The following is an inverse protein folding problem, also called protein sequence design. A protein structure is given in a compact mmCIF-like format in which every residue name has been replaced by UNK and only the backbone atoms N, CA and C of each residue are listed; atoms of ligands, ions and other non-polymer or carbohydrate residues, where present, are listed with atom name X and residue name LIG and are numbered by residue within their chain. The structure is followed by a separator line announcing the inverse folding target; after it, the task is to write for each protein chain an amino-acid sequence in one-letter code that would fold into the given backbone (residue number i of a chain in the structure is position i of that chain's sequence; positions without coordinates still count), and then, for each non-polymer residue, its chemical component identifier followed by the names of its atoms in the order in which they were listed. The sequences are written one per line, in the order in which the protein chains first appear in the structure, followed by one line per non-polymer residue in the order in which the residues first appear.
data_IF_059980600581
#
_entry.id   IF_059980600581
#
_cell.length_a   1.000
_cell.length_b   1.000
_cell.length_c   1.000
_cell.angle_alpha   90.00
_cell.angle_beta   90.00
_cell.angle_gamma   90.00
#
_symmetry.space_group_name_H-M   'P 1'
#
loop_
_entity.id
_entity.type
_entity.pdbx_description
1 polymer ?
#
# COMPACT_ATOMS: atom_id res chain seq x y z
N UNK A 1 -18.38 -4.63 -24.19
CA UNK A 1 -17.47 -3.85 -23.43
C UNK A 1 -18.18 -4.07 -22.42
N UNK A 2 -17.33 -5.25 -21.61
CA UNK A 2 -17.75 -4.75 -20.03
C UNK A 2 -16.55 -3.50 -19.24
N UNK A 3 -17.86 -2.97 -18.71
CA UNK A 3 -16.95 -1.36 -17.71
C UNK A 3 -15.95 -2.07 -16.84
N UNK A 4 -15.14 -1.26 -16.44
CA UNK A 4 -14.20 -1.29 -15.37
C UNK A 4 -14.96 -1.70 -13.98
N UNK A 5 -14.52 -2.81 -13.17
CA UNK A 5 -15.43 -3.32 -11.67
C UNK A 5 -15.15 -1.72 -11.21
N UNK A 6 -16.04 -1.62 -9.79
CA UNK A 6 -16.20 -0.41 -8.96
C UNK A 6 -15.21 0.26 -8.36
N UNK A 7 -14.40 -1.27 -7.82
CA UNK A 7 -13.02 -0.90 -7.19
C UNK A 7 -11.74 -0.09 -8.37
N UNK A 8 -11.88 -0.83 -9.40
CA UNK A 8 -11.20 -0.21 -10.53
C UNK A 8 -11.42 1.40 -10.72
N UNK A 9 -12.82 1.52 -11.22
CA UNK A 9 -13.13 2.87 -11.38
C UNK A 9 -12.94 3.56 -9.92
N UNK A 10 -13.06 3.02 -8.78
CA UNK A 10 -12.48 4.02 -7.82
C UNK A 10 -11.27 4.25 -8.00
N UNK A 11 -10.30 3.71 -7.90
CA UNK A 11 -8.81 3.09 -8.39
C UNK A 11 -8.74 4.21 -9.11
N UNK A 12 -8.97 4.44 -10.46
CA UNK A 12 -8.28 5.82 -11.47
C UNK A 12 -8.84 6.70 -11.07
N UNK A 13 -10.52 6.75 -10.38
CA UNK A 13 -10.50 8.53 -9.92
C UNK A 13 -9.93 8.72 -8.73
N UNK A 14 -9.29 8.23 -8.05
CA UNK A 14 -8.28 8.30 -6.90
C UNK A 14 -6.82 9.38 -7.38
N UNK A 15 -6.49 7.68 -8.23
CA UNK A 15 -4.73 8.18 -8.68
C UNK A 15 -4.94 9.06 -10.32
N UNK A 16 -5.90 9.02 -11.21
CA UNK A 16 -6.07 9.43 -12.50
C UNK A 16 -5.32 8.41 -13.35
N UNK A 17 -5.43 7.48 -12.89
CA UNK A 17 -4.31 6.50 -13.87
C UNK A 17 -4.83 5.13 -13.14
N UNK A 18 -4.98 3.71 -14.00
CA UNK A 18 -5.15 2.62 -13.52
C UNK A 18 -3.80 1.87 -13.49
N UNK A 19 -2.70 2.20 -13.95
CA UNK A 19 -1.17 1.52 -13.74
C UNK A 19 -0.47 2.10 -13.43
N UNK A 20 0.75 1.38 -13.08
CA UNK A 20 2.21 2.01 -12.41
C UNK A 20 1.95 3.47 -11.40
N UNK A 21 0.63 3.32 -10.83
CA UNK A 21 0.99 4.47 -9.42
C UNK A 21 1.79 4.10 -8.29
N UNK A 22 2.73 5.01 -8.10
CA UNK A 22 3.51 5.03 -6.80
C UNK A 22 3.05 5.52 -5.45
N UNK A 23 3.56 4.79 -4.23
CA UNK A 23 3.09 5.08 -3.40
C UNK A 23 3.90 5.05 -2.47
N UNK A 24 4.78 6.57 -1.79
CA UNK A 24 5.58 6.33 -0.83
C UNK A 24 5.56 5.72 0.43
N UNK A 25 5.82 5.53 1.28
CA UNK A 25 5.65 4.92 2.66
C UNK A 25 6.61 5.62 3.90
N UNK A 26 5.95 6.85 4.63
CA UNK A 26 6.10 7.84 5.42
C UNK A 26 6.52 6.88 6.52
N UNK A 27 7.55 5.92 7.16
CA UNK A 27 7.65 5.79 8.21
C UNK A 27 7.89 6.39 9.16
N UNK A 28 7.25 6.25 10.12
CA UNK A 28 6.75 7.26 11.62
C UNK A 28 8.04 6.88 12.75
N UNK A 29 8.83 7.70 13.00
CA UNK A 29 9.70 7.64 14.14
C UNK A 29 8.82 6.92 15.11
N UNK A 30 9.74 6.74 16.24
CA UNK A 30 8.78 5.44 16.73
C UNK A 30 7.83 6.61 18.07
N UNK A 31 7.03 6.47 18.34
CA UNK A 31 5.67 7.45 18.84
C UNK A 31 5.64 7.01 20.48
N UNK A 32 5.50 8.34 20.91
CA UNK A 32 5.40 8.22 22.61
C UNK A 32 4.46 7.47 22.97
N UNK A 33 5.24 6.67 24.11
CA UNK A 33 4.78 5.36 24.56
C UNK A 33 5.42 4.01 24.31
N UNK A 34 6.14 4.02 23.08
CA UNK A 34 7.06 2.58 22.41
C UNK A 34 8.15 3.12 22.96
N UNK A 35 9.28 1.57 23.10
CA UNK A 35 9.91 1.69 24.05
C UNK A 35 11.16 2.34 22.91
N UNK A 36 11.30 2.80 22.03
CA UNK A 36 12.28 2.88 20.53
C UNK A 36 12.08 5.07 20.79
N UNK A 37 11.56 5.13 21.73
CA UNK A 37 10.76 6.89 21.07
C UNK A 37 11.39 7.46 21.99
N UNK A 38 12.08 8.74 21.19
CA UNK A 38 13.09 9.58 21.87
C UNK A 38 12.62 11.05 21.17
N UNK A 39 11.22 10.66 20.48
CA UNK A 39 11.15 12.20 20.22
C UNK A 39 9.72 12.85 20.73
N UNK A 40 9.56 14.43 20.71
CA UNK A 40 7.87 14.73 20.93
C UNK A 40 7.29 14.67 19.40
N UNK A 41 5.80 14.47 20.11
CA UNK A 41 5.00 14.29 18.97
C UNK A 41 5.13 15.14 18.42
N UNK A 42 5.35 16.33 18.34
CA UNK A 42 5.87 17.48 17.22
C UNK A 42 6.51 17.30 16.22
N UNK A 43 8.29 16.95 16.90
CA UNK A 43 9.47 16.57 15.86
C UNK A 43 9.00 15.23 15.06
N UNK A 44 8.23 14.16 15.79
CA UNK A 44 7.51 13.26 15.18
C UNK A 44 6.60 13.78 13.50
N UNK A 45 5.80 14.68 13.84
CA UNK A 45 4.75 15.46 12.57
C UNK A 45 6.01 16.31 11.71
N UNK A 46 6.88 16.87 12.36
CA UNK A 46 7.75 17.88 11.36
C UNK A 46 8.23 17.22 10.34
N UNK A 47 8.94 15.97 10.83
CA UNK A 47 9.80 14.58 10.30
C UNK A 47 8.70 13.85 8.66
N UNK A 48 7.47 13.79 9.59
CA UNK A 48 6.48 13.62 8.40
C UNK A 48 5.74 14.06 7.45
N UNK A 49 5.95 15.47 7.42
CA UNK A 49 5.18 16.42 6.55
C UNK A 49 6.61 16.81 6.12
N UNK A 50 8.06 16.85 6.45
CA UNK A 50 9.05 17.07 5.26
C UNK A 50 8.95 16.09 4.32
N UNK A 51 8.88 14.58 4.61
CA UNK A 51 8.91 13.65 3.95
C UNK A 51 7.99 13.32 2.95
N UNK A 52 6.47 13.54 3.56
CA UNK A 52 5.53 13.65 2.54
C UNK A 52 6.01 14.49 1.26
N UNK A 53 6.34 15.87 1.61
CA UNK A 53 6.53 17.06 0.97
C UNK A 53 7.69 16.46 -0.45
N UNK A 54 8.64 15.79 0.22
CA UNK A 54 9.72 15.25 -0.75
C UNK A 54 8.96 14.48 -1.60
N UNK A 55 8.02 13.51 -1.07
CA UNK A 55 7.32 12.15 -1.98
C UNK A 55 6.94 13.38 -3.44
N UNK A 56 6.10 14.42 -2.51
CA UNK A 56 5.29 14.74 -3.89
C UNK A 56 6.02 16.05 -4.65
N UNK A 57 6.34 16.03 -4.13
CA UNK A 57 7.82 17.05 -4.73
C UNK A 57 8.22 16.50 -6.08
N UNK A 58 8.87 15.29 -5.79
CA UNK A 58 9.33 14.25 -6.79
C UNK A 58 8.48 13.46 -7.73
N UNK A 59 6.88 13.36 -7.50
CA UNK A 59 6.15 13.23 -8.18
C UNK A 59 5.31 12.10 -7.89
N UNK A 60 5.65 11.15 -6.82
CA UNK A 60 4.89 10.30 -6.11
C UNK A 60 3.89 10.24 -6.05
N UNK A 61 2.59 9.67 -6.66
CA UNK A 61 1.47 9.88 -6.83
C UNK A 61 0.53 9.97 -5.52
N UNK A 62 1.09 8.78 -4.26
CA UNK A 62 0.44 8.97 -3.08
C UNK A 62 1.00 8.97 -1.73
N UNK A 63 1.32 9.05 -0.84
CA UNK A 63 1.62 8.60 0.26
C UNK A 63 1.10 7.41 1.44
N UNK A 64 1.42 6.73 2.27
CA UNK A 64 0.85 6.14 2.73
C UNK A 64 1.81 6.30 4.40
N UNK A 65 1.39 6.43 5.38
CA UNK A 65 1.74 6.74 6.56
C UNK A 65 1.87 5.42 7.34
N UNK A 66 3.23 4.58 8.10
CA UNK A 66 2.93 3.52 8.56
C UNK A 66 4.32 4.04 9.93
N UNK A 67 3.65 3.30 11.07
CA UNK A 67 4.11 3.42 12.21
C UNK A 67 5.44 2.33 12.54
N UNK A 68 5.85 2.25 11.53
CA UNK A 68 7.68 1.43 11.41
C UNK A 68 8.74 1.16 12.50
N UNK A 69 8.69 2.56 13.25
CA UNK A 69 9.54 2.25 14.37
C UNK A 69 9.03 2.09 15.54
N UNK A 70 7.90 1.68 15.95
CA UNK A 70 6.94 1.35 17.11
C UNK A 70 7.17 -0.25 17.42
N UNK A 71 8.63 -0.73 17.54
CA UNK A 71 9.10 -1.83 17.19
C UNK A 71 9.74 -1.99 18.77
N UNK A 72 9.20 -3.31 19.27
CA UNK A 72 7.95 -4.44 19.04
C UNK A 72 6.60 -4.24 19.16
N UNK A 73 6.41 -4.51 17.89
CA UNK A 73 4.46 -4.04 17.31
C UNK A 73 3.56 -4.46 18.52
N UNK A 74 2.30 -3.99 18.54
CA UNK A 74 1.28 -4.54 19.75
C UNK A 74 0.12 -4.79 18.59
N UNK A 75 -0.05 -6.21 18.51
CA UNK A 75 -0.96 -7.06 17.78
C UNK A 75 -2.73 -6.52 18.08
N UNK A 76 -3.40 -5.74 17.37
CA UNK A 76 -4.45 -6.05 17.79
C UNK A 76 -5.49 -7.17 17.95
N UNK A 77 -6.36 -6.90 19.26
CA UNK A 77 -6.82 -5.96 19.79
C UNK A 77 -5.91 -5.14 21.12
N UNK A 78 -4.96 -5.37 21.23
CA UNK A 78 -3.52 -4.91 22.34
C UNK A 78 -3.47 -3.19 22.26
N UNK A 79 -3.17 -2.93 20.68
CA UNK A 79 -3.17 -1.24 21.03
C UNK A 79 -3.82 -0.57 21.57
N UNK A 80 -2.98 0.06 22.07
CA UNK A 80 -3.11 1.69 22.78
C UNK A 80 -3.68 2.56 22.08
N UNK A 81 -5.07 3.34 22.63
CA UNK A 81 -5.90 4.58 22.05
C UNK A 81 -4.10 5.62 21.92
N UNK A 82 -3.02 5.58 22.38
CA UNK A 82 -2.37 6.23 22.23
C UNK A 82 -1.64 6.45 20.98
N UNK A 83 -1.35 5.68 20.42
CA UNK A 83 -1.29 4.93 18.99
C UNK A 83 -2.03 5.73 18.14
N UNK A 84 -3.32 5.33 18.01
CA UNK A 84 -4.34 6.06 17.40
C UNK A 84 -4.50 7.32 17.41
N UNK A 85 -4.08 8.21 18.28
CA UNK A 85 -3.88 9.00 18.83
C UNK A 85 -2.92 9.96 17.65
N UNK A 86 -1.81 9.20 18.29
CA UNK A 86 -0.76 10.36 17.75
C UNK A 86 -0.96 9.83 16.13
N UNK A 87 -1.18 8.84 15.58
CA UNK A 87 -0.87 8.78 14.28
C UNK A 87 -2.48 9.45 13.35
N UNK A 88 -3.15 9.53 13.90
CA UNK A 88 -4.39 10.48 13.71
C UNK A 88 -3.52 12.03 13.61
N UNK A 89 -2.84 12.78 14.88
CA UNK A 89 -2.07 14.02 14.63
C UNK A 89 -1.30 13.99 13.69
N UNK A 90 -0.88 13.22 13.22
CA UNK A 90 0.55 13.20 12.15
C UNK A 90 -0.44 13.03 10.93
N UNK A 91 -1.35 12.25 10.90
CA UNK A 91 -2.05 12.29 9.30
C UNK A 91 -3.17 13.55 9.29
N UNK A 92 -3.35 14.22 10.27
CA UNK A 92 -4.57 15.49 10.40
C UNK A 92 -3.42 16.57 9.47
N UNK A 93 -2.25 16.52 9.84
CA UNK A 93 -1.03 17.63 9.80
C UNK A 93 -0.54 17.63 8.07
N UNK A 94 -0.26 16.04 7.56
CA UNK A 94 0.00 15.86 6.46
C UNK A 94 -1.33 16.25 5.41
N UNK A 95 -2.71 15.67 5.90
CA UNK A 95 -4.06 16.20 5.06
C UNK A 95 -3.88 17.69 5.23
N UNK A 96 -3.64 18.41 6.23
CA UNK A 96 -3.91 19.64 6.04
C UNK A 96 -2.48 20.40 5.11
N UNK A 97 -2.26 20.02 4.80
CA UNK A 97 -0.57 20.47 3.93
C UNK A 97 -0.72 20.17 2.40
N UNK A 98 -1.20 18.78 2.15
CA UNK A 98 -1.45 18.21 0.93
C UNK A 98 -3.07 17.91 1.21
N UNK A 99 -3.74 18.81 0.81
CA UNK A 99 -5.46 18.77 0.43
C UNK A 99 -5.95 17.96 -0.24
N UNK A 100 -5.40 18.01 -1.26
CA UNK A 100 -5.68 17.18 -3.14
C UNK A 100 -4.81 15.77 -3.13
N UNK A 101 -3.54 15.53 -2.39
CA UNK A 101 -3.16 14.32 -2.57
C UNK A 101 -3.71 12.96 -1.97
N UNK A 102 -3.60 12.21 -3.02
CA UNK A 102 -4.24 10.85 -2.23
C UNK A 102 -2.88 10.51 -0.77
N UNK A 103 -3.73 10.42 0.10
CA UNK A 103 -2.99 10.21 1.51
C UNK A 103 -3.84 8.57 2.44
N UNK A 104 -2.72 7.77 2.56
CA UNK A 104 -3.71 6.61 3.23
C UNK A 104 -2.96 6.77 4.65
N UNK A 105 -2.83 5.51 5.11
CA UNK A 105 -2.51 4.59 6.69
C UNK A 105 -2.40 3.54 6.75
N UNK A 106 -1.52 3.25 7.42
CA UNK A 106 -1.07 1.60 7.92
C UNK A 106 -0.73 1.74 9.55
N UNK A 107 -1.33 0.89 10.53
CA UNK A 107 -0.95 0.46 11.74
C UNK A 107 -0.66 -0.69 11.66
N UNK A 108 0.87 -0.96 12.01
CA UNK A 108 1.02 -2.29 11.90
C UNK A 108 0.82 -3.02 13.31
N UNK A 109 0.74 -4.62 12.91
CA UNK A 109 0.33 -5.62 13.54
C UNK A 109 -0.95 -5.65 13.21
N UNK A 110 -1.79 -5.55 12.08
CA UNK A 110 -3.40 -5.73 12.12
C UNK A 110 -4.05 -4.82 12.55
N UNK A 111 -3.26 -3.64 12.95
CA UNK A 111 -3.88 -2.35 13.44
C UNK A 111 -5.55 -2.00 12.59
N UNK A 112 -5.92 -2.61 11.90
CA UNK A 112 -6.72 -2.12 10.64
C UNK A 112 -8.00 -1.33 11.15
N UNK A 113 -8.61 -2.08 11.78
CA UNK A 113 -10.05 -0.56 12.90
C UNK A 113 -9.33 1.04 13.28
N UNK A 114 -8.04 0.54 13.65
CA UNK A 114 -7.29 1.91 14.28
C UNK A 114 -6.82 2.87 13.36
N UNK A 115 -6.37 1.95 12.25
CA UNK A 115 -5.99 2.81 10.57
C UNK A 115 -7.67 2.81 9.70
N UNK A 116 -8.58 2.35 9.87
CA UNK A 116 -9.32 2.91 9.31
C UNK A 116 -10.50 4.20 9.67
N UNK A 117 -10.31 4.07 11.66
CA UNK A 117 -10.86 5.33 12.54
C UNK A 117 -9.67 6.58 11.84
N UNK A 118 -8.52 6.27 11.91
CA UNK A 118 -7.55 7.72 11.45
C UNK A 118 -8.23 7.90 9.77
N UNK A 119 -7.76 7.00 9.00
CA UNK A 119 -8.26 7.46 7.76
C UNK A 119 -9.83 8.32 7.75
N UNK A 120 -10.57 7.83 8.54
CA UNK A 120 -12.16 8.48 8.46
C UNK A 120 -12.30 10.07 9.11
N UNK A 121 -11.18 10.01 9.93
CA UNK A 121 -11.05 11.49 11.17
C UNK A 121 -10.55 12.53 10.09
N UNK A 122 -9.82 11.88 9.58
CA UNK A 122 -8.56 12.45 9.43
C UNK A 122 -8.76 12.74 7.50
N UNK A 123 -9.91 12.27 6.67
CA UNK A 123 -10.58 12.49 5.39
C UNK A 123 -9.38 11.98 4.53
N UNK A 124 -8.72 10.79 5.01
CA UNK A 124 -7.67 9.94 3.94
C UNK A 124 -8.80 9.07 3.23
N UNK A 125 -7.41 8.45 2.04
CA UNK A 125 -8.39 7.91 1.42
C UNK A 125 -8.25 6.46 1.08
N UNK A 126 -7.40 5.60 1.27
CA UNK A 126 -7.05 4.43 1.91
C UNK A 126 -6.57 3.94 3.33
N UNK A 127 -6.79 2.35 3.04
CA UNK A 127 -5.91 1.77 4.19
C UNK A 127 -5.00 0.78 3.63
N UNK A 128 -4.14 0.53 4.12
CA UNK A 128 -3.38 -1.16 3.70
C UNK A 128 -3.92 -1.34 5.14
N UNK A 129 -3.97 -3.39 5.14
CA UNK A 129 -4.82 -4.19 5.97
C UNK A 129 -4.23 -4.95 6.20
N UNK A 130 -3.29 -5.75 6.95
CA UNK A 130 -2.80 -7.02 7.02
C UNK A 130 -3.64 -7.92 8.26
N UNK A 131 -3.73 -9.22 7.48
CA UNK A 131 -4.39 -10.15 7.74
C UNK A 131 -6.00 -9.82 7.41
N UNK A 132 -6.08 -9.48 6.11
CA UNK A 132 -7.31 -8.83 6.06
C UNK A 132 -8.70 -10.31 5.95
N UNK A 133 -7.78 -11.23 5.04
CA UNK A 133 -8.81 -12.65 4.47
C UNK A 133 -7.28 -14.04 5.17
N UNK A 134 -7.94 -14.80 5.67
CA UNK A 134 -6.80 -15.75 6.14
C UNK A 134 -6.16 -15.23 7.30
N UNK A 135 -5.89 -16.75 8.12
CA UNK A 135 -4.58 -16.18 9.41
C UNK A 135 -3.66 -16.64 8.86
N UNK A 136 -2.50 -15.40 9.61
CA UNK A 136 -0.82 -16.15 9.27
C UNK A 136 -0.52 -15.80 10.26
N UNK A 137 0.78 -16.43 10.82
CA UNK A 137 1.47 -16.25 12.16
C UNK A 137 2.80 -15.28 11.39
N UNK A 138 2.24 -14.09 12.13
CA UNK A 138 3.53 -13.02 12.15
C UNK A 138 4.19 -13.04 13.51
N UNK A 139 5.38 -12.13 13.36
CA UNK A 139 6.03 -11.81 13.86
C UNK A 139 5.59 -11.25 15.84
N UNK A 140 4.50 -10.94 16.03
CA UNK A 140 3.37 -10.62 16.79
C UNK A 140 2.58 -12.11 17.22
N UNK A 141 2.23 -12.91 16.83
CA UNK A 141 1.70 -14.20 16.71
C UNK A 141 0.73 -14.06 15.58
N UNK A 142 -0.30 -15.32 16.02
CA UNK A 142 -1.33 -15.74 15.07
C UNK A 142 -1.89 -14.35 14.95
N UNK A 143 -2.20 -13.43 13.45
CA UNK A 143 -2.82 -13.26 12.98
C UNK A 143 -4.23 -13.46 12.74
N UNK A 144 -5.62 -12.75 13.10
CA UNK A 144 -6.62 -13.53 12.51
C UNK A 144 -7.46 -12.55 11.85
N UNK A 145 -8.45 -13.35 10.66
CA UNK A 145 -8.74 -12.48 9.61
C UNK A 145 -10.19 -11.85 9.69
N UNK A 146 -10.02 -10.26 9.38
CA UNK A 146 -10.44 -9.24 10.35
C UNK A 146 -11.65 -8.44 8.93
N UNK A 147 -11.90 -8.99 7.93
CA UNK A 147 -12.63 -8.57 6.49
C UNK A 147 -14.45 -8.40 7.03
N UNK A 148 -14.37 -9.42 7.65
CA UNK A 148 -15.85 -9.20 8.47
C UNK A 148 -16.18 -7.99 9.17
N UNK A 149 -15.54 -7.75 10.73
CA UNK A 149 -15.33 -6.72 11.62
C UNK A 149 -14.96 -5.66 10.84
N UNK A 150 -14.13 -5.52 10.22
CA UNK A 150 -13.66 -4.56 9.19
C UNK A 150 -15.04 -3.43 8.45
N UNK A 151 -15.05 -4.36 7.67
CA UNK A 151 -16.33 -3.97 6.94
C UNK A 151 -17.70 -3.52 7.40
N UNK A 152 -18.24 -3.85 8.27
CA UNK A 152 -19.27 -3.73 9.41
C UNK A 152 -19.20 -1.82 9.94
N UNK A 153 -17.89 -2.41 10.83
CA UNK A 153 -17.37 -0.99 11.19
C UNK A 153 -17.26 -0.18 9.96
N UNK A 154 -16.26 0.12 9.03
CA UNK A 154 -16.57 0.88 7.86
C UNK A 154 -18.08 1.56 7.45
N UNK A 155 -18.52 0.40 7.73
CA UNK A 155 -20.21 1.11 7.16
C UNK A 155 -20.66 1.93 8.46
N UNK A 156 -20.68 1.67 9.95
CA UNK A 156 -21.08 1.80 10.80
C UNK A 156 -20.75 3.15 11.22
N UNK A 157 -19.43 3.81 10.79
CA UNK A 157 -19.02 4.95 10.86
C UNK A 157 -19.06 5.67 9.78
N UNK A 158 -19.93 5.44 8.37
CA UNK A 158 -19.27 6.02 7.10
C UNK A 158 -18.15 6.34 6.82
N UNK A 159 -17.44 5.40 6.57
CA UNK A 159 -15.96 4.93 6.01
C UNK A 159 -15.88 4.24 4.76
N UNK A 160 -16.95 4.48 4.17
CA UNK A 160 -17.17 3.63 2.71
C UNK A 160 -16.32 4.42 1.66
N UNK A 161 -16.12 5.51 2.06
CA UNK A 161 -15.25 6.40 0.81
C UNK A 161 -13.62 6.21 0.67
N UNK A 162 -13.21 5.30 2.27
CA UNK A 162 -11.70 4.60 2.16
C UNK A 162 -11.27 3.72 1.47
N UNK A 163 -10.86 3.39 0.78
CA UNK A 163 -10.63 2.04 0.47
C UNK A 163 -9.67 1.11 1.42
N UNK A 164 -9.85 -0.31 1.16
CA UNK A 164 -9.08 -1.43 2.17
C UNK A 164 -7.97 -1.86 0.87
N UNK A 165 -7.16 -1.73 0.99
CA UNK A 165 -6.01 -2.68 0.55
C UNK A 165 -5.26 -3.29 1.20
N UNK A 166 -5.74 -4.54 1.00
CA UNK A 166 -5.34 -5.75 1.57
C UNK A 166 -4.26 -6.67 1.11
N UNK A 167 -3.24 -6.91 1.76
CA UNK A 167 -2.00 -7.88 1.99
C UNK A 167 -3.01 -9.03 1.96
N UNK A 168 -2.20 -9.56 0.60
CA UNK A 168 -2.05 -10.88 0.72
C UNK A 168 -0.60 -11.89 0.85
N UNK A 169 -0.80 -13.40 1.41
CA UNK A 169 0.49 -13.54 1.60
C UNK A 169 1.74 -12.85 1.89
N UNK A 170 1.61 -12.23 3.32
CA UNK A 170 2.16 -11.10 3.60
C UNK A 170 3.86 -11.23 3.84
N UNK A 171 4.73 -10.56 3.65
CA UNK A 171 6.44 -10.57 4.36
C UNK A 171 6.36 -11.20 6.25
N UNK A 172 7.20 -11.56 6.33
CA UNK A 172 7.69 -11.96 8.15
C UNK A 172 6.31 -12.10 8.73
N UNK A 173 5.51 -13.07 7.87
CA UNK A 173 4.95 -14.26 8.16
C UNK A 173 4.60 -15.59 7.87
N UNK A 174 4.48 -16.75 8.70
CA UNK A 174 4.18 -18.10 8.05
C UNK A 174 2.89 -18.06 7.79
N UNK A 175 3.29 -18.74 6.71
CA UNK A 175 1.73 -19.56 5.57
C UNK A 175 1.67 -21.06 6.04
N UNK A 176 1.62 -21.34 7.02
CA UNK A 176 1.69 -22.69 7.06
C UNK A 176 -0.07 -23.42 7.15
N UNK A 177 -0.48 -22.15 7.94
CA UNK A 177 -2.02 -23.14 8.20
C UNK A 177 -2.93 -22.60 7.05
N UNK A 178 -2.12 -22.15 6.11
CA UNK A 178 -3.14 -21.50 4.91
C UNK A 178 -2.44 -22.17 3.32
N UNK A 179 -1.32 -23.04 3.52
CA UNK A 179 -0.72 -23.88 2.95
C UNK A 179 -0.65 -24.07 1.70
N UNK A 180 -2.16 -25.09 1.74
CA UNK A 180 -3.11 -25.50 0.42
C UNK A 180 -3.55 -24.32 -0.25
N UNK A 181 -3.68 -23.17 -0.10
CA UNK A 181 -3.62 -21.84 -0.64
C UNK A 181 -2.95 -21.05 -1.59
N UNK A 182 -2.86 -20.93 -2.78
CA UNK A 182 -2.30 -20.67 -4.05
C UNK A 182 -2.62 -18.91 -3.50
N UNK A 183 -1.49 -17.89 -4.23
CA UNK A 183 -1.62 -16.50 -3.87
C UNK A 183 -2.93 -16.45 -4.62
N UNK A 184 -3.56 -16.71 -5.72
CA UNK A 184 -4.80 -16.43 -6.51
C UNK A 184 -5.99 -16.55 -5.55
N UNK A 185 -5.88 -17.90 -5.34
CA UNK A 185 -6.85 -18.59 -3.98
C UNK A 185 -7.33 -16.92 -2.78
N UNK A 186 -5.83 -17.01 -2.30
CA UNK A 186 -6.28 -15.58 -1.43
C UNK A 186 -6.70 -14.51 -1.87
N UNK A 187 -6.39 -13.96 -3.21
CA UNK A 187 -6.92 -13.07 -3.97
C UNK A 187 -8.13 -12.69 -4.15
N UNK A 188 -8.63 -13.68 -4.53
CA UNK A 188 -9.91 -13.99 -5.00
C UNK A 188 -10.82 -13.80 -3.29
N UNK A 189 -10.37 -15.00 -2.70
CA UNK A 189 -10.92 -14.83 -1.25
C UNK A 189 -11.16 -13.07 -0.70
N UNK A 190 -9.93 -12.54 -1.13
CA UNK A 190 -10.20 -11.01 -0.28
C UNK A 190 -11.08 -10.47 -1.57
N UNK A 191 -11.01 -10.75 -2.87
CA UNK A 191 -12.06 -9.71 -3.69
C UNK A 191 -13.79 -10.09 -3.13
N UNK A 192 -13.89 -11.63 -2.97
CA UNK A 192 -14.80 -12.23 -2.52
C UNK A 192 -15.32 -11.56 -1.21
N UNK A 193 -14.82 -11.28 0.02
CA UNK A 193 -14.20 -10.46 1.31
C UNK A 193 -14.65 -9.05 0.69
N UNK A 194 -15.04 -8.36 -0.34
CA UNK A 194 -15.02 -6.90 -0.62
C UNK A 194 -14.03 -6.07 -0.46
N UNK A 195 -12.65 -6.65 -0.30
CA UNK A 195 -11.40 -5.76 -0.58
C UNK A 195 -11.48 -5.00 -2.15
N UNK A 196 -11.02 -3.59 -1.57
CA UNK A 196 -10.70 -2.63 -2.61
C UNK A 196 -9.64 -2.72 -3.68
N UNK A 197 -8.86 -3.76 -2.97
CA UNK A 197 -7.57 -3.91 -3.83
C UNK A 197 -6.64 -5.08 -2.99
N UNK A 198 -5.55 -5.35 -3.73
CA UNK A 198 -4.61 -6.44 -2.85
C UNK A 198 -3.26 -6.25 -3.39
N UNK A 199 -2.68 -6.17 -2.19
CA UNK A 199 -1.37 -6.30 -2.32
C UNK A 199 -0.40 -7.33 -1.83
N UNK A 200 0.36 -8.06 -2.95
CA UNK A 200 1.36 -9.05 -3.40
C UNK A 200 2.59 -8.70 -2.89
N UNK A 201 3.43 -9.23 -1.49
CA UNK A 201 4.50 -8.65 -0.66
C UNK A 201 5.68 -9.85 -1.00
N UNK A 202 6.80 -9.20 -1.12
CA UNK A 202 7.82 -10.26 -0.96
C UNK A 202 7.92 -11.10 0.21
N UNK A 203 8.99 -12.28 0.11
CA UNK A 203 8.79 -13.49 1.29
C UNK A 203 9.37 -12.61 2.42
N UNK A 204 10.12 -11.98 2.28
CA UNK A 204 11.08 -11.11 3.34
C UNK A 204 11.13 -9.46 3.28
N UNK A 205 11.74 -8.49 3.85
CA UNK A 205 12.05 -6.81 3.31
C UNK A 205 13.17 -7.18 2.44
N UNK A 206 13.23 -6.64 1.28
CA UNK A 206 14.31 -6.41 0.23
C UNK A 206 14.78 -7.63 -0.66
N UNK A 207 13.62 -8.71 -0.48
CA UNK A 207 13.34 -9.50 -1.42
C UNK A 207 12.10 -8.98 -2.37
N UNK A 208 12.46 -9.20 -3.89
CA UNK A 208 11.63 -8.68 -4.70
C UNK A 208 10.17 -10.09 -4.82
N UNK A 209 9.02 -9.40 -4.75
CA UNK A 209 8.22 -10.43 -5.13
C UNK A 209 8.03 -10.98 -6.67
N UNK A 210 7.55 -12.38 -6.69
CA UNK A 210 7.76 -12.81 -7.85
C UNK A 210 6.69 -12.27 -9.20
N UNK A 211 7.52 -11.97 -10.03
CA UNK A 211 6.59 -11.09 -11.10
C UNK A 211 5.86 -11.90 -12.15
N UNK A 212 5.54 -13.48 -11.92
CA UNK A 212 4.80 -14.42 -12.22
C UNK A 212 3.67 -14.11 -11.42
N UNK A 213 4.09 -13.96 -10.02
CA UNK A 213 2.87 -13.70 -9.24
C UNK A 213 1.83 -12.70 -9.74
N UNK A 214 2.19 -11.65 -10.30
CA UNK A 214 1.75 -10.59 -10.28
C UNK A 214 0.71 -11.05 -11.38
N UNK A 215 1.11 -11.14 -12.45
CA UNK A 215 0.39 -11.57 -13.77
C UNK A 215 -0.87 -12.54 -13.81
N UNK A 216 -0.67 -13.50 -13.12
CA UNK A 216 -1.39 -14.37 -12.83
C UNK A 216 -2.62 -14.15 -11.55
N UNK A 217 -2.25 -13.24 -10.72
CA UNK A 217 -3.19 -12.29 -9.91
C UNK A 217 -4.02 -11.28 -10.68
N UNK A 218 -3.74 -10.91 -11.51
CA UNK A 218 -4.55 -9.69 -12.03
C UNK A 218 -5.41 -10.82 -12.96
N UNK A 219 -5.50 -11.65 -13.86
CA UNK A 219 -5.91 -12.18 -14.71
C UNK A 219 -7.37 -12.80 -13.49
N UNK A 220 -7.35 -13.47 -12.61
CA UNK A 220 -8.01 -14.11 -11.55
C UNK A 220 -8.71 -13.17 -10.64
N UNK A 221 -8.78 -11.81 -10.41
CA UNK A 221 -9.63 -10.69 -10.15
C UNK A 221 -10.07 -9.34 -10.40
N UNK A 222 -10.88 -8.59 -10.22
CA UNK A 222 -11.57 -7.23 -10.78
C UNK A 222 -10.64 -6.01 -10.02
N UNK A 223 -9.91 -6.17 -8.84
CA UNK A 223 -10.01 -4.98 -8.07
C UNK A 223 -8.58 -4.90 -8.50
N UNK A 224 -7.68 -3.77 -7.97
CA UNK A 224 -6.30 -3.33 -7.99
C UNK A 224 -5.67 -4.08 -7.39
N UNK A 225 -4.47 -4.77 -7.78
CA UNK A 225 -3.58 -5.43 -7.59
C UNK A 225 -2.25 -4.51 -7.64
N UNK A 226 -1.55 -5.00 -6.02
CA UNK A 226 -0.37 -3.14 -5.71
C UNK A 226 0.82 -4.57 -5.45
N UNK A 227 1.98 -4.13 -5.96
CA UNK A 227 3.29 -4.45 -5.70
C UNK A 227 3.72 -4.19 -4.16
N UNK A 228 3.88 -4.57 -3.07
CA UNK A 228 4.43 -4.06 -1.36
C UNK A 228 5.89 -4.73 -1.29
N UNK A 229 7.13 -3.87 -1.05
CA UNK A 229 7.97 -4.04 -0.59
C UNK A 229 8.93 -5.01 -1.51
N UNK A 230 10.33 -4.56 -1.88
CA UNK A 230 11.05 -5.63 -2.63
C UNK A 230 11.26 -4.69 -4.00
N UNK A 231 10.56 -3.64 -4.13
CA UNK A 231 10.54 -2.68 -5.98
C UNK A 231 11.19 -1.45 -5.19
N UNK A 232 12.59 -1.61 -6.07
CA UNK A 232 13.37 -1.14 -6.33
C UNK A 232 13.89 -0.20 -8.04
N UNK A 233 14.65 0.60 -7.72
CA UNK A 233 15.07 1.42 -9.44
C UNK A 233 15.48 0.70 -10.13
N UNK A 234 16.15 -0.92 -10.03
CA UNK A 234 16.75 -1.56 -10.51
C UNK A 234 15.77 -2.87 -11.40
N UNK A 235 14.95 -2.78 -10.56
CA UNK A 235 13.91 -4.30 -10.89
C UNK A 235 12.33 -3.65 -11.16
N UNK A 236 12.71 -2.17 -10.99
CA UNK A 236 11.23 -1.88 -11.55
C UNK A 236 10.08 -1.76 -12.89
N UNK A 237 11.24 -2.23 -14.40
CA UNK A 237 10.54 -2.39 -14.84
C UNK A 237 10.37 -4.23 -15.33
N UNK A 238 10.24 -5.24 -14.27
CA UNK A 238 9.64 -6.02 -13.67
C UNK A 238 8.16 -6.04 -13.46
N UNK A 239 7.94 -4.52 -12.78
CA UNK A 239 6.19 -4.42 -12.47
C UNK A 239 5.63 -3.44 -12.68
N UNK A 240 6.38 -2.40 -13.34
CA UNK A 240 5.23 -1.04 -13.99
C UNK A 240 4.75 -1.04 -14.52
N UNK A 241 4.56 -2.05 -15.91
CA UNK A 241 3.63 -1.92 -17.00
C UNK A 241 2.23 -3.02 -16.43
N UNK A 242 2.68 -3.76 -15.68
CA UNK A 242 1.07 -4.80 -15.31
C UNK A 242 0.78 -4.45 -14.02
N UNK A 243 1.56 -4.04 -12.81
CA UNK A 243 0.58 -3.27 -11.70
C UNK A 243 0.01 -2.34 -11.66
N UNK A 244 -1.43 -2.43 -11.06
CA UNK A 244 -2.41 -0.90 -10.70
C UNK A 244 -1.23 -0.24 -9.85
N UNK A 245 -0.27 -0.43 -8.92
CA UNK A 245 0.07 0.41 -8.04
C UNK A 245 1.41 -0.48 -7.34
N UNK A 246 2.19 0.61 -6.76
CA UNK A 246 3.56 0.23 -6.31
C UNK A 246 3.96 0.65 -4.96
N UNK A 247 4.14 0.33 -3.54
CA UNK A 247 4.55 0.37 -2.71
C UNK A 247 5.58 0.55 -2.12
N UNK A 248 6.55 1.44 -2.05
CA UNK A 248 7.62 2.02 -1.86
C UNK A 248 8.40 2.33 -0.92
N UNK A 249 9.18 1.89 0.20
CA UNK A 249 9.74 2.11 1.32
C UNK A 249 11.01 2.74 1.23
N UNK A 250 11.83 0.76 1.67
CA UNK A 250 13.01 1.22 2.13
C UNK A 250 14.29 1.37 0.80
N UNK A 251 13.94 1.17 -0.33
CA UNK A 251 14.67 1.44 -1.41
C UNK A 251 15.12 3.68 -1.71
N UNK A 252 13.72 4.20 -1.03
CA UNK A 252 14.04 5.53 -0.85
C UNK A 252 14.32 6.37 0.50
N UNK A 253 14.61 5.45 1.59
CA UNK A 253 15.38 5.43 3.01
C UNK A 253 17.40 5.41 2.21
N UNK A 254 18.11 6.04 2.86
CA UNK A 254 19.56 5.90 3.25
C UNK A 254 19.81 4.51 3.29
N UNK A 255 21.09 4.01 2.25
CA UNK A 255 20.89 2.66 2.45
C UNK A 255 20.03 1.45 2.14
N UNK A 256 19.18 1.87 1.79
CA UNK A 256 18.12 1.18 1.84
C UNK A 256 17.55 0.69 2.75
N UNK A 257 17.67 0.98 3.98
CA UNK A 257 17.18 0.53 5.01
C UNK A 257 16.15 0.93 5.63
N UNK A 258 14.76 0.51 5.88
CA UNK A 258 13.59 1.18 6.33
C UNK A 258 13.86 1.85 7.57
N UNK A 259 14.40 2.00 8.28
CA UNK A 259 14.53 2.70 9.55
C UNK A 259 15.43 3.70 9.62
N UNK A 260 16.63 3.91 8.59
CA UNK A 260 17.03 5.60 8.29
C UNK A 260 16.21 6.19 7.28
N UNK A 261 17.24 7.59 7.77
CA UNK A 261 16.18 8.48 7.39
C UNK A 261 16.03 8.50 5.55
N UNK A 262 15.06 9.18 4.84
CA UNK A 262 14.56 9.44 3.47
C UNK A 262 15.62 10.40 3.02
N UNK A 263 16.46 9.22 1.37
CA UNK A 263 17.13 10.35 1.02
C UNK A 263 16.06 10.79 -0.52
N UNK A 264 16.24 11.89 -0.42
CA UNK A 264 15.19 12.91 -1.80
C UNK A 264 15.78 12.37 -3.11
N UNK A 265 17.37 12.30 -2.83
CA UNK A 265 18.22 12.00 -4.74
C UNK A 265 17.78 10.67 -5.18
N UNK A 266 17.19 9.38 -4.06
CA UNK A 266 16.92 8.13 -4.45
C UNK A 266 15.42 8.25 -4.72
N UNK A 267 14.82 8.91 -4.13
CA UNK A 267 13.21 9.20 -4.66
C UNK A 267 12.95 9.81 -5.97
N UNK A 268 13.80 11.31 -6.08
CA UNK A 268 13.99 11.44 -7.58
C UNK A 268 14.42 10.76 -8.82
N UNK A 269 15.98 9.92 -8.44
CA UNK A 269 16.43 8.95 -9.58
C UNK A 269 15.17 8.11 -9.91
N UNK A 270 14.15 7.23 -8.71
CA UNK A 270 13.15 6.41 -8.99
C UNK A 270 12.20 7.00 -9.98
N UNK A 271 11.73 8.08 -9.69
CA UNK A 271 10.36 9.11 -10.21
C UNK A 271 11.08 9.28 -11.39
N UNK A 272 12.20 9.30 -11.67
CA UNK A 272 12.52 9.75 -13.00
C UNK A 272 12.95 8.10 -14.10
N UNK A 273 13.34 7.36 -13.36
CA UNK A 273 13.01 5.72 -13.95
C UNK A 273 11.36 5.38 -13.99
N UNK A 274 10.44 6.12 -12.91
CA UNK A 274 9.10 5.78 -13.44
C UNK A 274 8.45 6.36 -14.94
N UNK A 275 8.93 7.83 -14.46
CA UNK A 275 8.16 8.79 -15.83
C UNK A 275 9.06 8.16 -17.22
N UNK A 276 9.87 8.29 -17.60
CA UNK A 276 10.70 6.71 -18.46
C UNK A 276 9.65 5.82 -19.34
N UNK A 277 9.71 5.03 -18.00
CA UNK A 277 8.53 3.78 -18.11
C UNK A 277 7.04 4.26 -18.26
N UNK A 278 6.53 5.02 -17.97
CA UNK A 278 5.30 5.51 -18.34
C UNK A 278 5.02 6.03 -19.96
N UNK A 279 6.26 6.66 -20.31
CA UNK A 279 6.01 7.55 -21.50
C UNK A 279 5.83 6.23 -22.60
N UNK A 280 6.87 4.67 -22.53
CA UNK A 280 6.66 4.14 -23.26
C UNK A 280 5.39 2.99 -23.19
N UNK A 281 5.39 2.75 -21.80
CA UNK A 281 3.84 1.91 -21.98
C UNK A 281 2.20 3.09 -23.13
N UNK A 282 2.92 4.36 -22.71
CA UNK A 282 1.66 4.96 -23.66
C UNK A 282 1.77 4.66 -24.51
N UNK A 283 3.17 4.69 -25.65
CA UNK A 283 3.56 4.80 -26.83
C UNK A 283 2.75 3.62 -27.26
N UNK A 284 3.84 2.07 -26.60
CA UNK A 284 3.14 0.58 -27.07
C UNK A 284 2.04 0.12 -26.63
N UNK A 285 1.24 0.68 -26.42
CA UNK A 285 -0.48 1.01 -25.98
C UNK A 285 -1.02 1.62 -27.38
N UNK A 286 -0.87 2.61 -27.66
CA UNK A 286 -1.13 3.46 -28.63
C UNK A 286 -0.67 2.89 -29.83
N UNK A 287 0.12 2.14 -29.83
CA UNK A 287 1.13 1.41 -31.56
C UNK A 287 -0.03 0.13 -31.56
N UNK A 288 -0.51 -0.74 -30.34
CA UNK A 288 -1.26 -1.90 -30.37
C UNK A 288 -2.70 -1.31 -30.85
N UNK A 289 -2.84 -0.15 -30.67
CA UNK A 289 -4.58 0.53 -31.49
C UNK A 289 -4.49 0.44 -32.68
N UNK A 290 -3.44 0.85 -33.54
CA UNK A 290 -3.33 1.12 -34.75
C UNK A 290 -3.14 -0.05 -35.48
N UNK A 291 -2.88 -1.27 -35.19
CA UNK A 291 -2.75 -2.41 -35.83
C UNK A 291 -3.82 -3.08 -36.48
N UNK A 292 -4.15 -2.89 -37.81
CA UNK A 292 -5.23 -3.56 -37.92
C UNK A 292 -5.50 -4.67 -37.68
N UNK A 293 -6.12 -5.82 -36.26
CA UNK A 293 -6.73 -7.00 -36.47
C UNK A 293 -7.17 -7.51 -37.70
N UNK A 294 -5.54 -8.10 -38.21
CA UNK A 294 -6.22 -8.99 -39.77
C UNK A 294 -6.56 -10.19 -39.66
N UNK A 295 -8.64 -10.13 -39.35
CA UNK A 295 -8.90 -11.42 -39.90
C UNK A 295 -8.45 -12.23 -41.08
N UNK A 296 -7.84 -13.03 -40.69
CA UNK A 296 -7.44 -14.06 -41.54
C UNK A 296 -8.73 -15.07 -41.70
N UNK A 297 -10.02 -14.85 -42.71
CA UNK A 297 -11.07 -15.57 -43.26
C UNK A 297 -10.07 -16.33 -44.03
N UNK A 298 -10.08 -17.96 -43.85
CA UNK A 298 -9.53 -18.88 -44.81
C UNK A 298 -10.20 -20.31 -44.33
#
# INVERSE_FOLDING_TARGET
MTGLSKALAAWEKLFGRLQSVVIGVVHLHALPGTPRNSKSIQEIVDVACKEANIYFKHGVDAVIVENSHDIPYVKHPHIGPEITSYVTRVCAEIRRQFPKKPIGVQVLAGGNAEALAIAHACGLNFIRAEGFVYTAVADEGIIDACAGPLLRMRKHIGAENVMILADIKKKHSAHTITSDLTIQNVAQGAEFCLADGVIITGIMTGKQPDPQEAAVTQRVVSIPVLFGSGVTTENLHAFIGDANGLIVGSDFKVDGKMLNDLDEKRVEKFMKAVAKLRDTVVDENSAKKTKPTTTFIG
#
